data_IF_370766770560
#
_entry.id   IF_370766770560
#
_cell.length_a   1.000
_cell.length_b   1.000
_cell.length_c   1.000
_cell.angle_alpha   90.00
_cell.angle_beta   90.00
_cell.angle_gamma   90.00
#
_symmetry.space_group_name_H-M   'P 1'
#
loop_
_entity.id
_entity.type
_entity.pdbx_description
1 polymer ?
#
# COMPACT_ATOMS: atom_id res chain seq x y z
N UNK A 1 -5.51 25.00 15.50
CA UNK A 1 -4.93 24.38 16.57
C UNK A 1 -4.24 23.00 15.27
N UNK A 2 -3.85 23.02 14.17
CA UNK A 2 -3.43 22.14 13.19
C UNK A 2 -2.39 21.32 12.93
N UNK A 3 -1.81 21.28 14.14
CA UNK A 3 0.12 20.92 13.99
C UNK A 3 0.57 19.53 14.09
N UNK A 4 -0.73 18.38 14.59
CA UNK A 4 -0.06 17.28 15.02
C UNK A 4 -1.16 16.27 14.22
N UNK A 5 -1.42 16.72 13.47
CA UNK A 5 -2.14 15.22 12.36
C UNK A 5 -1.08 14.86 11.31
N UNK A 6 -0.18 14.63 11.58
CA UNK A 6 0.67 14.12 10.54
C UNK A 6 1.78 13.19 11.32
N UNK A 7 1.15 12.48 11.95
CA UNK A 7 1.85 11.45 12.76
C UNK A 7 2.31 10.21 11.82
N UNK A 8 2.97 9.65 12.02
CA UNK A 8 3.43 8.05 11.30
C UNK A 8 2.60 7.01 11.06
N UNK A 9 1.81 6.57 12.73
CA UNK A 9 0.70 5.96 12.40
C UNK A 9 -0.02 6.42 11.54
N UNK A 10 -0.80 7.36 11.42
CA UNK A 10 -1.73 8.10 10.43
C UNK A 10 -1.18 7.51 9.27
N UNK A 11 -0.08 8.01 8.76
CA UNK A 11 0.91 7.98 7.08
C UNK A 11 0.55 6.16 6.95
N UNK A 12 0.60 5.82 7.95
CA UNK A 12 1.04 4.12 7.68
C UNK A 12 -1.03 3.34 8.06
N UNK A 13 -1.26 3.89 8.00
CA UNK A 13 -3.26 3.65 7.83
C UNK A 13 -3.32 4.23 6.70
N UNK A 14 -2.95 5.30 6.03
CA UNK A 14 -3.76 5.80 4.68
C UNK A 14 -3.14 4.75 3.75
N UNK A 15 -1.55 4.24 4.22
CA UNK A 15 -0.89 3.20 2.93
C UNK A 15 -1.45 2.54 2.93
N UNK A 16 -1.98 1.79 4.28
CA UNK A 16 -2.34 -0.32 4.63
C UNK A 16 -4.02 0.20 3.64
N UNK A 17 -4.32 1.50 3.64
CA UNK A 17 -5.67 1.64 3.37
C UNK A 17 -5.84 1.46 1.79
N UNK A 18 -4.78 2.67 1.18
CA UNK A 18 -4.12 2.37 -0.45
C UNK A 18 -4.02 1.02 -1.03
N UNK A 19 -3.26 -0.08 -0.04
CA UNK A 19 -2.70 -1.16 -0.50
C UNK A 19 -4.19 -2.14 -0.42
N UNK A 20 -5.19 -2.07 0.17
CA UNK A 20 -6.20 -3.11 0.32
C UNK A 20 -7.22 -2.53 -0.55
N UNK A 21 -7.78 -1.37 -1.42
CA UNK A 21 -8.03 -0.62 -2.39
C UNK A 21 -7.39 -1.31 -3.36
N UNK A 22 -6.59 -1.23 -3.69
CA UNK A 22 -5.35 -1.80 -4.86
C UNK A 22 -5.50 -3.36 -4.80
N UNK A 23 -5.52 -4.17 -3.88
CA UNK A 23 -5.67 -5.61 -4.02
C UNK A 23 -7.12 -5.57 -4.16
N UNK A 24 -8.59 -4.90 -4.03
CA UNK A 24 -9.48 -5.44 -4.41
C UNK A 24 -9.89 -4.94 -5.60
N UNK A 25 -9.30 -3.56 -5.97
CA UNK A 25 -9.29 -3.24 -7.38
C UNK A 25 -8.46 -4.67 -8.54
N UNK A 26 -7.29 -5.28 -8.09
CA UNK A 26 -6.61 -5.95 -8.74
C UNK A 26 -7.59 -7.35 -9.23
N UNK A 27 -8.34 -8.05 -7.82
CA UNK A 27 -9.45 -8.89 -8.06
C UNK A 27 -10.27 -8.74 -8.85
N UNK A 28 -10.60 -7.70 -8.69
CA UNK A 28 -12.20 -7.69 -9.85
C UNK A 28 -11.72 -7.22 -11.16
N UNK A 29 -10.71 -6.63 -11.67
CA UNK A 29 -9.90 -6.90 -13.09
C UNK A 29 -9.36 -8.41 -13.27
N UNK A 30 -9.07 -9.35 -12.56
CA UNK A 30 -8.71 -10.61 -12.65
C UNK A 30 -9.56 -11.40 -13.09
N UNK A 31 -11.72 -11.04 -12.69
CA UNK A 31 -12.74 -11.29 -12.92
C UNK A 31 -12.85 -10.90 -14.21
N UNK A 32 -12.86 -10.51 -14.97
CA UNK A 32 -13.16 -9.33 -15.93
C UNK A 32 -12.49 -10.15 -17.00
N UNK A 33 -13.41 -10.36 -18.29
CA UNK A 33 -12.91 -11.16 -19.30
C UNK A 33 -13.46 -9.96 -20.86
N UNK A 34 -12.48 -9.46 -21.20
CA UNK A 34 -11.53 -9.63 -21.60
C UNK A 34 -10.42 -9.35 -20.29
N UNK A 35 -9.36 -9.64 -19.20
CA UNK A 35 -8.60 -8.82 -18.71
C UNK A 35 -7.70 -8.48 -19.78
N UNK A 36 -7.63 -7.23 -19.22
CA UNK A 36 -6.50 -6.01 -19.07
C UNK A 36 -4.82 -6.66 -18.32
N UNK A 37 -4.28 -7.46 -19.18
CA UNK A 37 -3.03 -7.55 -18.39
C UNK A 37 -1.85 -6.18 -18.53
N UNK A 38 -2.03 -5.44 -19.18
CA UNK A 38 -1.49 -4.23 -18.96
C UNK A 38 -1.73 -3.40 -17.42
N UNK A 39 -3.11 -3.00 -17.49
CA UNK A 39 -3.52 -2.63 -16.31
C UNK A 39 -2.94 -3.06 -15.14
N UNK A 40 -3.49 -4.97 -15.37
CA UNK A 40 -3.21 -5.55 -13.76
C UNK A 40 -1.44 -5.59 -13.73
N UNK A 41 -0.71 -5.51 -14.62
CA UNK A 41 0.41 -5.49 -14.27
C UNK A 41 1.02 -4.39 -13.50
N UNK A 42 0.43 -2.89 -14.00
CA UNK A 42 0.58 -1.69 -13.61
C UNK A 42 0.07 -2.19 -12.62
N UNK A 43 -1.28 -1.93 -11.99
CA UNK A 43 -1.63 -2.23 -10.44
C UNK A 43 -0.80 -3.19 -9.48
N UNK A 44 -0.39 -4.34 -10.11
CA UNK A 44 0.37 -4.85 -9.23
C UNK A 44 1.79 -4.53 -8.90
N UNK A 45 2.37 -3.88 -9.62
CA UNK A 45 3.64 -2.75 -9.50
C UNK A 45 3.33 -1.85 -8.19
N UNK A 46 2.49 -1.22 -8.71
CA UNK A 46 2.16 -0.14 -7.82
C UNK A 46 1.81 -0.84 -6.01
N UNK A 47 1.00 -2.07 -6.30
CA UNK A 47 0.94 -2.69 -4.90
C UNK A 47 2.31 -3.07 -4.31
N UNK A 48 3.16 -3.50 -5.08
CA UNK A 48 4.41 -3.99 -4.23
C UNK A 48 5.26 -2.53 -3.53
N UNK A 49 5.57 -1.28 -4.71
CA UNK A 49 5.81 -0.17 -4.26
C UNK A 49 5.14 0.19 -2.63
N UNK A 50 3.74 0.26 -3.12
CA UNK A 50 3.05 0.77 -1.36
C UNK A 50 3.54 -0.66 -0.39
N UNK A 51 3.52 -1.59 -0.64
CA UNK A 51 3.66 -2.66 0.67
C UNK A 51 5.50 -2.35 1.12
N UNK A 52 5.98 -2.00 -0.09
CA UNK A 52 7.30 -1.84 0.10
C UNK A 52 7.68 -0.28 1.19
N UNK A 53 6.93 0.69 0.83
CA UNK A 53 6.63 1.97 1.84
C UNK A 53 6.14 1.94 2.95
N UNK A 54 4.94 0.75 3.54
CA UNK A 54 4.66 0.26 4.34
C UNK A 54 5.58 -0.45 5.56
N UNK A 55 5.97 -1.40 4.58
CA UNK A 55 7.58 -1.74 5.62
C UNK A 55 8.43 -0.99 6.03
N UNK A 56 8.83 0.05 5.17
CA UNK A 56 10.17 1.08 5.22
C UNK A 56 9.33 1.88 6.46
N UNK A 57 7.57 2.67 6.47
CA UNK A 57 7.65 2.84 7.75
C UNK A 57 7.25 2.79 9.02
N UNK A 58 7.32 1.19 8.84
CA UNK A 58 7.22 0.38 9.73
C UNK A 58 8.20 -0.05 10.99
N UNK A 59 9.29 -0.17 9.92
CA UNK A 59 10.60 -0.27 10.54
C UNK A 59 11.41 0.87 10.90
N UNK A 60 10.73 2.25 10.53
CA UNK A 60 11.15 3.43 10.61
C UNK A 60 10.36 3.75 12.55
N UNK A 61 9.49 2.62 12.41
CA UNK A 61 8.41 3.40 13.94
C UNK A 61 8.89 2.09 14.97
N UNK A 62 9.46 1.17 14.53
CA UNK A 62 9.86 -0.10 15.76
C UNK A 62 11.97 0.35 15.53
N UNK A 63 11.88 0.25 16.51
CA UNK A 63 13.82 0.31 16.76
C UNK A 63 13.74 -0.68 16.95
N UNK A 64 14.26 -1.09 15.70
CA UNK A 64 15.58 -2.20 15.30
C UNK A 64 15.52 -3.04 16.29
N UNK A 65 14.84 -4.25 15.99
CA UNK A 65 14.92 -5.45 17.12
C UNK A 65 15.92 -6.43 16.21
N UNK A 66 16.23 -6.62 15.04
CA UNK A 66 16.37 -7.43 14.24
C UNK A 66 17.70 -7.14 13.10
N UNK A 67 18.99 -7.18 14.43
CA UNK A 67 20.42 -7.24 14.54
C UNK A 67 21.20 -8.67 13.91
#
# INVERSE_FOLDING_TARGET
>A
MDEQLHSLPRRLIELRIEHADLDAMIDRLTGQSPVDELALQRLKKRRLALRDMIARLEATTEPDDLA
#
